data_IF_375092040585
#
_entry.id   IF_375092040585
#
_cell.length_a   1.000
_cell.length_b   1.000
_cell.length_c   1.000
_cell.angle_alpha   90.00
_cell.angle_beta   90.00
_cell.angle_gamma   90.00
#
_symmetry.space_group_name_H-M   'P 1'
#
loop_
_entity.id
_entity.type
_entity.pdbx_description
1 polymer ?
#
# COMPACT_ATOMS: atom_id res chain seq x y z
N UNK A 1 -20.35 -13.50 -16.71
CA UNK A 1 -20.61 -13.28 -15.04
C UNK A 1 -18.94 -13.67 -14.06
N UNK A 2 -18.47 -15.02 -14.63
CA UNK A 2 -17.21 -15.75 -13.80
C UNK A 2 -15.96 -14.61 -13.99
N UNK A 3 -15.88 -14.33 -15.36
CA UNK A 3 -14.45 -13.59 -15.48
C UNK A 3 -14.61 -11.52 -15.22
N UNK A 4 -16.03 -11.27 -15.07
CA UNK A 4 -16.02 -9.93 -13.92
C UNK A 4 -15.92 -10.34 -12.80
N UNK A 5 -15.89 -11.18 -11.82
CA UNK A 5 -15.54 -11.58 -10.47
C UNK A 5 -14.04 -11.72 -10.69
N UNK A 6 -13.35 -12.55 -11.28
CA UNK A 6 -12.11 -12.22 -11.51
C UNK A 6 -10.90 -11.72 -11.63
N UNK A 7 -12.02 -10.83 -12.80
CA UNK A 7 -11.00 -9.25 -13.12
C UNK A 7 -11.07 -8.06 -11.65
N UNK A 8 -12.51 -8.27 -10.98
CA UNK A 8 -12.13 -7.70 -9.68
C UNK A 8 -11.37 -8.03 -8.45
N UNK A 9 -11.21 -9.50 -8.47
CA UNK A 9 -10.01 -10.06 -7.09
C UNK A 9 -8.77 -9.46 -7.90
N UNK A 10 -8.50 -9.44 -9.44
CA UNK A 10 -7.11 -9.40 -9.74
C UNK A 10 -6.64 -8.13 -9.57
N UNK A 11 -7.74 -7.35 -9.91
CA UNK A 11 -7.85 -5.41 -9.87
C UNK A 11 -7.06 -5.14 -8.39
N UNK A 12 -8.45 -5.98 -7.52
CA UNK A 12 -7.79 -5.54 -5.86
C UNK A 12 -6.67 -6.42 -4.93
N UNK A 13 -6.37 -7.69 -5.82
CA UNK A 13 -4.67 -8.26 -5.58
C UNK A 13 -3.33 -6.72 -5.98
N UNK A 14 -4.13 -6.75 -6.92
CA UNK A 14 -2.58 -5.64 -8.00
C UNK A 14 -2.65 -4.37 -7.36
N UNK A 15 -3.77 -3.68 -6.89
CA UNK A 15 -4.12 -2.41 -6.16
C UNK A 15 -3.28 -2.63 -4.90
N UNK A 16 -3.73 -3.58 -4.09
CA UNK A 16 -2.98 -4.03 -2.99
C UNK A 16 -1.71 -4.05 -2.85
N UNK A 17 -1.18 -5.36 -3.63
CA UNK A 17 0.40 -5.10 -3.95
C UNK A 17 0.70 -3.86 -4.50
N UNK A 18 0.70 -2.86 -5.49
CA UNK A 18 1.04 -1.69 -5.80
C UNK A 18 0.76 -0.41 -4.43
N UNK A 19 -0.09 -0.36 -3.54
CA UNK A 19 0.20 0.02 -2.26
C UNK A 19 1.05 -0.20 -1.29
N UNK A 20 1.12 -1.95 -1.23
CA UNK A 20 2.03 -2.43 -0.28
C UNK A 20 3.56 -1.99 -0.41
N UNK A 21 4.01 -2.11 -2.36
CA UNK A 21 4.85 -1.74 -2.51
C UNK A 21 5.84 -0.14 -2.48
N UNK A 22 4.48 0.68 -2.61
CA UNK A 22 4.62 2.26 -2.35
C UNK A 22 4.70 2.59 -0.26
N UNK A 23 4.79 1.58 -0.17
CA UNK A 23 4.82 1.71 1.38
C UNK A 23 6.20 1.07 1.79
N UNK A 24 6.75 -0.06 0.99
CA UNK A 24 7.80 -0.65 1.30
C UNK A 24 8.98 0.46 0.59
N UNK A 25 8.72 0.75 -0.39
CA UNK A 25 10.16 1.45 -0.71
C UNK A 25 10.31 2.62 -0.74
N UNK A 26 11.73 2.95 -0.38
CA UNK A 26 11.80 4.15 0.52
C UNK A 26 11.74 5.47 0.01
N UNK A 27 11.42 6.55 0.89
CA UNK A 27 11.16 8.18 0.58
C UNK A 27 12.56 8.66 0.95
N UNK A 28 13.56 8.90 -0.14
CA UNK A 28 14.48 9.87 -0.81
C UNK A 28 13.93 10.96 -0.81
N UNK A 29 14.50 12.25 0.06
CA UNK A 29 14.16 13.58 -0.34
C UNK A 29 15.28 13.86 -1.67
N UNK A 30 15.17 14.53 -2.29
CA UNK A 30 15.37 15.09 -3.42
C UNK A 30 17.19 16.11 -2.68
N UNK A 31 17.53 16.30 -1.48
CA UNK A 31 18.15 17.16 -0.47
C UNK A 31 19.22 15.59 -0.23
N UNK A 32 20.52 16.42 -0.82
CA UNK A 32 21.68 15.58 -0.64
C UNK A 32 22.57 15.75 0.74
N UNK A 33 23.12 14.88 1.25
CA UNK A 33 23.92 14.90 2.39
C UNK A 33 24.88 15.51 2.03
N UNK A 34 25.65 15.47 3.48
CA UNK A 34 27.13 16.09 3.01
C UNK A 34 28.60 15.39 1.99
N UNK A 35 28.07 14.23 1.85
CA UNK A 35 28.76 13.54 0.68
C UNK A 35 27.79 13.47 -0.73
N UNK A 36 27.00 14.14 -1.30
CA UNK A 36 26.52 13.58 -2.29
C UNK A 36 25.42 12.34 -2.03
N UNK A 37 24.86 12.10 -1.36
CA UNK A 37 23.89 10.57 -1.60
C UNK A 37 22.83 11.22 -1.34
N UNK A 38 21.59 11.06 -1.63
CA UNK A 38 20.26 11.23 -0.81
C UNK A 38 19.82 10.66 0.31
N UNK A 39 19.24 11.77 1.38
CA UNK A 39 19.12 11.37 2.44
C UNK A 39 17.78 10.60 2.52
N UNK A 40 17.86 9.19 3.22
CA UNK A 40 17.36 8.40 3.28
C UNK A 40 16.03 8.62 4.66
N UNK A 41 14.78 8.93 4.27
CA UNK A 41 14.45 9.28 5.72
C UNK A 41 13.36 8.05 6.24
N UNK A 42 13.53 7.10 5.33
CA UNK A 42 13.16 5.54 5.93
C UNK A 42 12.16 5.49 4.90
N UNK A 43 10.95 5.02 5.20
CA UNK A 43 9.77 3.74 4.54
C UNK A 43 8.54 4.11 5.22
N UNK A 44 7.60 3.83 4.53
CA UNK A 44 6.16 4.32 4.41
C UNK A 44 5.65 3.40 5.79
N UNK A 45 6.52 2.99 6.76
CA UNK A 45 6.56 2.30 7.86
C UNK A 45 7.39 2.99 8.96
N UNK A 46 8.60 2.76 8.84
CA UNK A 46 9.82 3.37 9.69
C UNK A 46 9.87 4.61 9.55
N UNK A 47 10.15 5.89 9.90
CA UNK A 47 10.72 6.81 9.61
C UNK A 47 11.67 6.86 10.32
N UNK A 48 12.53 7.44 9.96
CA UNK A 48 14.36 7.26 10.73
C UNK A 48 14.39 8.87 10.17
N UNK A 49 14.04 9.65 11.21
CA UNK A 49 14.71 10.95 11.22
C UNK A 49 15.70 11.45 11.48
N UNK A 50 16.60 11.73 11.17
CA UNK A 50 18.12 12.06 11.46
C UNK A 50 17.81 13.50 12.84
N UNK A 51 17.82 13.10 13.87
CA UNK A 51 17.82 13.87 15.17
C UNK A 51 18.64 15.38 15.18
N UNK A 52 19.63 15.01 14.74
CA UNK A 52 21.03 16.04 14.72
C UNK A 52 20.87 17.16 13.15
N UNK A 53 20.07 16.60 12.27
CA UNK A 53 19.57 17.15 11.05
C UNK A 53 18.88 18.57 11.69
N UNK A 54 18.68 19.27 12.35
CA UNK A 54 17.48 20.23 12.99
C UNK A 54 16.27 20.27 12.69
N UNK A 55 15.19 20.71 13.08
CA UNK A 55 13.85 20.62 13.02
C UNK A 55 13.60 20.84 11.47
N UNK A 56 13.75 21.97 10.84
CA UNK A 56 13.78 22.08 9.41
C UNK A 56 13.74 20.63 8.60
N UNK A 57 14.77 20.28 8.90
CA UNK A 57 15.20 18.78 7.70
C UNK A 57 13.33 17.18 8.10
N UNK A 58 13.63 17.79 9.57
CA UNK A 58 12.63 16.65 10.13
C UNK A 58 11.23 17.26 9.61
N UNK A 59 11.12 18.22 9.49
CA UNK A 59 9.45 18.60 8.97
C UNK A 59 9.53 18.21 7.35
N UNK A 60 10.54 18.30 7.37
CA UNK A 60 10.41 18.08 5.28
C UNK A 60 10.32 16.30 4.99
N UNK A 61 11.11 15.50 5.98
CA UNK A 61 11.21 14.34 6.50
C UNK A 61 9.38 13.38 6.25
N UNK A 62 8.92 14.67 7.16
CA UNK A 62 7.66 13.79 7.64
C UNK A 62 6.71 14.28 6.68
N UNK A 63 6.99 15.51 6.61
CA UNK A 63 5.56 16.51 5.10
C UNK A 63 5.81 14.85 4.17
N UNK A 64 6.85 14.88 3.23
CA UNK A 64 7.31 14.07 2.40
C UNK A 64 6.71 12.52 2.74
N UNK A 65 6.94 11.76 3.81
CA UNK A 65 6.95 10.39 4.51
C UNK A 65 4.62 10.70 3.88
N UNK A 66 4.09 11.98 5.02
CA UNK A 66 2.89 11.71 5.21
C UNK A 66 1.92 11.99 3.90
N UNK A 67 2.89 12.44 2.57
CA UNK A 67 2.17 12.62 1.60
C UNK A 67 2.03 11.15 0.57
N UNK A 68 3.38 10.43 1.25
CA UNK A 68 2.98 8.81 0.20
C UNK A 68 2.49 8.22 0.77
N UNK A 69 1.62 8.44 2.47
CA UNK A 69 0.68 7.68 3.20
C UNK A 69 -0.78 7.84 2.77
N UNK A 70 -0.91 9.49 2.58
CA UNK A 70 -1.52 9.89 1.67
C UNK A 70 -2.58 8.80 0.75
N UNK A 71 -1.74 8.63 -0.04
CA UNK A 71 -2.73 7.78 -1.02
C UNK A 71 -2.36 6.19 -1.12
N UNK A 72 -1.07 5.70 -0.25
CA UNK A 72 -0.55 4.43 -0.38
C UNK A 72 -1.58 3.83 0.48
N UNK A 73 -1.75 4.07 1.49
CA UNK A 73 -2.70 3.59 2.49
C UNK A 73 -3.94 3.27 1.90
N UNK A 74 -4.87 4.60 1.63
CA UNK A 74 -6.17 4.35 1.29
C UNK A 74 -6.06 2.80 -0.34
N UNK A 75 -5.25 3.11 -1.36
CA UNK A 75 -4.96 2.41 -2.52
C UNK A 75 -4.82 0.85 -1.87
N UNK A 76 -4.12 0.75 -0.41
CA UNK A 76 -4.15 -0.67 0.32
C UNK A 76 -5.07 -1.37 0.41
N UNK A 77 -5.74 -0.47 1.47
CA UNK A 77 -6.95 -0.72 2.11
C UNK A 77 -8.39 -1.26 1.23
N UNK A 78 -8.33 -0.23 -0.08
CA UNK A 78 -9.30 -0.96 -1.24
C UNK A 78 -9.05 -1.47 -1.32
N UNK A 79 -7.47 -1.80 -2.05
CA UNK A 79 -7.53 -3.95 -2.61
C UNK A 79 -7.59 -4.38 -2.09
N UNK A 80 -7.16 -4.14 -0.94
CA UNK A 80 -7.40 -5.77 0.89
C UNK A 80 -8.98 -5.89 0.77
N UNK A 81 -9.98 -4.85 0.73
CA UNK A 81 -11.38 -4.74 0.76
C UNK A 81 -11.94 -5.44 -0.26
N UNK A 82 -11.30 -5.70 -1.61
CA UNK A 82 -11.84 -5.93 -3.04
C UNK A 82 -11.53 -7.18 -2.87
N UNK A 83 -10.86 -7.67 -2.51
CA UNK A 83 -10.14 -8.90 -2.35
C UNK A 83 -10.69 -9.80 -1.28
N UNK A 84 -11.04 -9.18 -0.49
CA UNK A 84 -12.16 -10.10 0.57
C UNK A 84 -13.42 -10.06 0.42
N UNK A 85 -14.20 -8.92 -0.51
CA UNK A 85 -15.42 -9.09 -0.80
C UNK A 85 -15.46 -10.46 -2.15
N UNK A 86 -14.34 -10.48 -2.69
CA UNK A 86 -14.37 -11.24 -3.79
C UNK A 86 -13.96 -12.55 -2.98
N UNK A 87 -13.57 -12.63 -2.10
CA UNK A 87 -13.31 -14.09 -1.56
C UNK A 87 -14.70 -14.75 -0.73
N UNK A 88 -15.22 -13.44 -0.25
CA UNK A 88 -16.42 -13.60 0.14
C UNK A 88 -17.28 -14.30 -0.56
N UNK A 89 -17.56 -13.55 -1.85
CA UNK A 89 -18.64 -13.77 -3.30
C UNK A 89 -18.06 -15.60 -3.33
N UNK A 90 -16.89 -15.70 -3.59
CA UNK A 90 -16.59 -16.94 -3.91
C UNK A 90 -16.62 -18.15 -3.57
N UNK A 91 -16.65 -17.64 -1.84
CA UNK A 91 -16.80 -18.99 -0.81
C UNK A 91 -18.32 -19.17 -0.38
N UNK A 92 -19.59 -17.98 -1.02
CA UNK A 92 -20.77 -18.03 -1.19
C UNK A 92 -21.52 -18.79 -2.39
N UNK A 93 -20.79 -19.31 -3.43
CA UNK A 93 -21.22 -20.02 -4.42
C UNK A 93 -20.81 -21.21 -4.52
N UNK A 94 -20.05 -21.71 -3.72
CA UNK A 94 -19.29 -23.26 -3.29
C UNK A 94 -20.57 -23.67 -2.01
N UNK A 95 -21.23 -23.15 -1.50
CA UNK A 95 -22.11 -23.60 -0.62
C UNK A 95 -23.61 -23.58 -1.92
N UNK A 96 -23.61 -23.78 -2.99
CA UNK A 96 -25.33 -22.96 -3.52
C UNK A 96 -24.80 -24.57 -4.51
N UNK A 97 -23.25 -25.05 -5.11
CA UNK A 97 -23.81 -25.75 -5.85
C UNK A 97 -23.02 -27.44 -5.30
N UNK A 98 -23.27 -27.66 -3.50
CA UNK A 98 -23.61 -28.80 -3.14
C UNK A 98 -24.98 -28.92 -3.03
N UNK A 99 -25.78 -28.02 -1.91
CA UNK A 99 -27.41 -28.16 -2.14
C UNK A 99 -27.97 -28.50 -3.47
N UNK A 100 -27.36 -28.26 -4.62
CA UNK A 100 -27.92 -28.51 -5.95
C UNK A 100 -27.56 -30.30 -6.12
N UNK A 101 -26.95 -31.36 -5.49
CA UNK A 101 -26.56 -32.07 -5.37
C UNK A 101 -26.79 -33.44 -4.75
N UNK A 102 -28.05 -32.83 -3.61
CA UNK A 102 -28.98 -33.62 -2.25
C UNK A 102 -30.05 -33.55 -3.01
#
# INVERSE_FOLDING_TARGET
MHNRRILLGVAGLVLALVGLAALWFPVALDQHDAYGFPIECGNGFTADVPQLAGGQVADRCESALLMRRAWAIPSTAIGWLLVSAFLIAWTREAPSARADAS
#
